data_IF_899814606242
#
_entry.id   IF_899814606242
#
_cell.length_a   1.000
_cell.length_b   1.000
_cell.length_c   1.000
_cell.angle_alpha   90.00
_cell.angle_beta   90.00
_cell.angle_gamma   90.00
#
_symmetry.space_group_name_H-M   'P 1'
#
loop_
_entity.id
_entity.type
_entity.pdbx_description
1 polymer ?
#
# COMPACT_ATOMS: atom_id res chain seq x y z
N UNK A 1 -15.45 34.31 11.85
CA UNK A 1 -15.72 33.61 12.89
C UNK A 1 -17.07 33.05 12.85
N UNK A 2 -17.43 31.50 13.00
CA UNK A 2 -19.31 31.47 13.15
C UNK A 2 -19.21 30.94 14.69
N UNK A 3 -20.49 31.06 15.33
CA UNK A 3 -20.27 31.03 17.01
C UNK A 3 -21.15 29.94 16.64
N UNK A 4 -22.10 29.76 16.19
CA UNK A 4 -23.60 28.79 16.16
C UNK A 4 -23.16 27.76 14.93
N UNK A 5 -24.01 27.22 15.02
CA UNK A 5 -24.00 25.84 13.74
C UNK A 5 -24.07 26.87 12.09
N UNK A 6 -23.06 26.60 11.35
CA UNK A 6 -23.01 26.94 10.11
C UNK A 6 -23.65 26.16 9.03
N UNK A 7 -24.93 26.49 8.52
CA UNK A 7 -25.57 25.52 7.48
C UNK A 7 -25.35 25.82 5.85
N UNK A 8 -24.68 24.95 5.40
CA UNK A 8 -24.72 25.13 3.67
C UNK A 8 -24.92 24.16 2.86
N UNK A 9 -25.82 23.48 3.44
CA UNK A 9 -26.47 22.20 2.75
C UNK A 9 -26.99 22.71 1.46
N UNK A 10 -26.60 21.76 0.74
CA UNK A 10 -27.22 22.04 -1.00
C UNK A 10 -26.50 23.28 -1.08
N UNK A 11 -25.72 24.15 -0.99
CA UNK A 11 -25.51 25.28 -1.18
C UNK A 11 -24.65 25.45 -2.26
N UNK A 12 -25.05 26.37 -3.47
CA UNK A 12 -24.63 26.61 -4.45
C UNK A 12 -23.10 27.93 -4.61
N UNK A 13 -22.25 27.99 -4.45
CA UNK A 13 -21.68 29.41 -4.22
C UNK A 13 -20.86 29.39 -5.88
N UNK A 14 -20.93 30.80 -6.36
CA UNK A 14 -20.50 31.36 -7.91
C UNK A 14 -19.34 32.28 -7.61
N UNK A 15 -18.58 32.01 -8.44
CA UNK A 15 -17.48 33.12 -7.82
C UNK A 15 -16.40 32.54 -7.06
N UNK A 16 -15.22 32.81 -6.89
CA UNK A 16 -14.50 32.20 -6.60
C UNK A 16 -14.31 32.75 -4.75
N UNK A 17 -14.92 31.40 -3.80
CA UNK A 17 -15.58 31.54 -2.41
C UNK A 17 -14.09 31.41 -1.31
N UNK A 18 -13.86 32.26 -0.76
CA UNK A 18 -13.13 31.82 0.67
C UNK A 18 -13.80 31.71 2.02
N UNK A 19 -13.11 30.51 2.66
CA UNK A 19 -13.39 30.45 3.98
C UNK A 19 -11.89 30.59 4.71
N UNK A 20 -10.70 31.13 4.18
CA UNK A 20 -9.87 30.73 5.00
C UNK A 20 -9.85 31.49 6.22
N UNK A 21 -8.75 30.84 6.94
CA UNK A 21 -8.58 31.66 8.03
C UNK A 21 -9.68 31.27 8.84
N UNK A 22 -10.93 30.83 8.76
CA UNK A 22 -12.61 30.91 8.95
C UNK A 22 -12.17 29.90 10.28
N UNK A 23 -13.03 30.47 11.15
CA UNK A 23 -13.27 29.62 13.26
C UNK A 23 -14.63 29.54 12.76
N UNK A 24 -15.25 27.82 12.88
CA UNK A 24 -16.30 27.40 12.81
C UNK A 24 -16.25 26.19 14.53
N UNK A 25 -16.92 27.27 15.38
CA UNK A 25 -17.03 26.66 17.14
C UNK A 25 -17.77 25.74 16.97
N UNK A 26 -18.61 25.42 16.12
CA UNK A 26 -19.70 24.71 15.94
C UNK A 26 -19.78 23.79 15.00
N UNK A 27 -20.91 22.70 14.85
CA UNK A 27 -20.68 21.57 13.91
C UNK A 27 -21.14 22.70 12.43
N UNK A 28 -20.14 22.60 11.16
CA UNK A 28 -20.55 23.11 10.19
C UNK A 28 -21.20 22.36 8.97
N UNK A 29 -22.31 22.20 8.25
CA UNK A 29 -22.40 21.55 7.45
C UNK A 29 -22.48 21.71 5.77
N UNK A 30 -21.57 21.47 4.93
CA UNK A 30 -21.33 21.65 3.72
C UNK A 30 -22.06 20.36 2.29
N UNK A 31 -22.76 19.66 3.29
CA UNK A 31 -23.30 18.79 2.80
C UNK A 31 -23.37 18.65 1.40
N UNK A 32 -23.63 18.03 0.41
CA UNK A 32 -24.01 18.07 -1.41
C UNK A 32 -23.74 19.75 -1.95
N UNK A 33 -22.97 20.46 -1.02
CA UNK A 33 -22.41 21.96 -1.52
C UNK A 33 -21.84 21.84 -2.71
N UNK A 34 -22.24 23.11 -3.83
CA UNK A 34 -21.25 23.20 -5.28
C UNK A 34 -20.59 24.44 -5.09
N UNK A 35 -19.42 23.78 -5.77
CA UNK A 35 -18.02 25.64 -5.63
C UNK A 35 -18.02 24.78 -7.30
N UNK A 36 -18.38 26.20 -7.79
CA UNK A 36 -18.25 25.96 -9.20
C UNK A 36 -16.99 26.69 -9.74
N UNK A 37 -16.33 27.49 -8.92
CA UNK A 37 -14.75 28.25 -8.85
C UNK A 37 -13.72 27.86 -7.57
N UNK A 38 -12.91 29.00 -7.76
CA UNK A 38 -11.95 28.02 -6.81
C UNK A 38 -12.47 28.67 -5.54
N UNK A 39 -11.86 27.79 -4.35
CA UNK A 39 -12.47 27.59 -3.07
C UNK A 39 -11.50 27.58 -2.23
N UNK A 40 -11.34 28.29 -1.08
CA UNK A 40 -10.36 28.06 0.06
C UNK A 40 -10.78 28.02 1.36
N UNK A 41 -10.23 27.16 2.16
CA UNK A 41 -10.42 26.89 3.08
C UNK A 41 -9.15 26.69 4.28
N UNK A 42 -7.93 27.06 2.99
CA UNK A 42 -6.54 27.13 3.78
C UNK A 42 -6.88 27.71 5.55
N UNK A 43 -5.59 26.82 6.51
CA UNK A 43 -6.06 27.69 7.73
C UNK A 43 -6.79 28.14 8.24
N UNK A 44 -8.53 27.05 8.09
CA UNK A 44 -9.13 27.22 8.50
C UNK A 44 -9.43 26.21 9.50
N UNK A 45 -10.26 26.37 10.95
CA UNK A 45 -10.28 25.41 12.45
C UNK A 45 -11.98 24.93 11.72
N UNK A 46 -12.27 23.86 11.73
CA UNK A 46 -13.59 23.00 12.23
C UNK A 46 -13.09 22.74 13.85
N UNK A 47 -14.14 23.39 15.15
CA UNK A 47 -14.27 22.64 16.21
C UNK A 47 -14.97 21.48 16.52
N UNK A 48 -16.41 21.98 16.04
CA UNK A 48 -17.18 20.77 15.68
C UNK A 48 -17.33 19.78 14.69
N UNK A 49 -18.26 19.34 13.88
CA UNK A 49 -18.57 17.97 13.45
C UNK A 49 -18.58 19.26 11.73
N UNK A 50 -17.48 18.52 10.99
CA UNK A 50 -17.29 19.22 9.17
C UNK A 50 -17.79 18.37 8.62
N UNK A 51 -19.11 18.37 7.74
CA UNK A 51 -19.83 17.73 6.46
C UNK A 51 -19.89 18.03 4.95
N UNK A 52 -18.84 17.63 4.47
CA UNK A 52 -18.33 17.85 2.98
C UNK A 52 -19.29 16.70 2.34
N UNK A 53 -19.82 16.12 2.81
CA UNK A 53 -20.33 14.55 2.07
C UNK A 53 -21.29 14.73 1.05
N UNK A 54 -21.16 14.05 0.08
CA UNK A 54 -21.55 14.15 -1.48
C UNK A 54 -21.40 15.85 -2.58
N UNK A 55 -20.56 16.91 -1.78
CA UNK A 55 -20.01 18.26 -2.44
C UNK A 55 -19.15 17.91 -3.38
N UNK A 56 -19.48 19.08 -3.84
CA UNK A 56 -18.84 19.19 -5.59
C UNK A 56 -18.27 20.06 -5.40
N UNK A 57 -16.23 20.27 -6.21
CA UNK A 57 -15.45 20.77 -6.21
C UNK A 57 -15.27 21.44 -7.50
N UNK A 58 -15.68 22.00 -8.38
CA UNK A 58 -15.87 22.11 -9.95
C UNK A 58 -14.12 22.78 -10.51
N UNK A 59 -13.84 23.31 -9.41
CA UNK A 59 -12.47 24.17 -9.52
C UNK A 59 -11.51 24.28 -8.20
N UNK A 60 -10.33 24.48 -8.24
CA UNK A 60 -9.24 24.25 -7.04
C UNK A 60 -10.07 24.60 -6.29
N UNK A 61 -9.53 23.22 -5.08
CA UNK A 61 -10.01 23.20 -3.46
C UNK A 61 -8.85 23.51 -2.52
N UNK A 62 -8.70 24.56 -1.98
CA UNK A 62 -7.61 24.33 -1.14
C UNK A 62 -7.71 24.35 0.42
N UNK A 63 -7.50 23.37 1.32
CA UNK A 63 -7.71 22.48 2.49
C UNK A 63 -6.32 22.63 3.04
N UNK A 64 -5.10 23.50 2.78
CA UNK A 64 -4.06 23.56 2.86
C UNK A 64 -4.07 24.20 4.25
N UNK A 65 -3.24 23.42 5.88
CA UNK A 65 -2.49 23.73 6.78
C UNK A 65 -4.46 24.00 7.67
N UNK A 66 -5.69 23.37 7.23
CA UNK A 66 -6.73 23.26 7.90
C UNK A 66 -6.59 22.55 9.10
N UNK A 67 -7.40 22.54 9.84
CA UNK A 67 -7.39 21.77 11.14
C UNK A 67 -8.79 21.11 11.72
N UNK A 68 -8.87 20.01 11.50
CA UNK A 68 -10.39 19.61 11.94
C UNK A 68 -10.53 19.00 13.54
N UNK A 69 -10.71 19.60 14.06
CA UNK A 69 -10.61 19.02 15.37
C UNK A 69 -12.16 18.06 15.52
N UNK A 70 -13.23 18.50 15.41
CA UNK A 70 -14.26 17.23 15.15
C UNK A 70 -14.21 16.30 13.88
N UNK A 71 -15.10 15.37 14.15
CA UNK A 71 -15.29 14.29 12.90
C UNK A 71 -15.42 15.39 11.52
N UNK A 72 -14.67 14.83 10.26
CA UNK A 72 -14.52 15.41 9.35
C UNK A 72 -15.48 14.38 8.56
N UNK A 73 -16.60 14.75 7.50
CA UNK A 73 -16.75 13.64 6.46
C UNK A 73 -16.70 14.16 5.32
N UNK A 74 -15.86 13.73 4.51
CA UNK A 74 -15.55 13.62 3.00
C UNK A 74 -15.74 12.58 2.30
N UNK A 75 -17.00 11.56 2.70
CA UNK A 75 -17.29 10.75 1.75
C UNK A 75 -18.29 11.15 0.43
N UNK A 76 -18.38 10.26 -0.90
CA UNK A 76 -18.69 10.38 -1.75
C UNK A 76 -18.37 12.29 -2.25
N UNK A 77 -17.46 12.74 -2.02
CA UNK A 77 -16.80 14.36 -2.16
C UNK A 77 -16.27 13.86 -3.84
N UNK A 78 -16.47 14.86 -4.59
CA UNK A 78 -15.89 14.91 -5.95
C UNK A 78 -15.03 16.11 -6.06
N UNK A 79 -13.88 16.16 -6.54
CA UNK A 79 -13.42 17.02 -6.54
C UNK A 79 -12.63 16.85 -7.89
N UNK A 80 -13.38 17.88 -9.58
CA UNK A 80 -12.87 17.91 -10.45
C UNK A 80 -11.99 18.75 -11.04
N UNK A 81 -10.98 19.54 -10.37
CA UNK A 81 -9.69 19.80 -10.05
C UNK A 81 -8.77 19.48 -9.64
N UNK A 82 -7.57 20.16 -8.94
CA UNK A 82 -6.67 19.95 -7.64
C UNK A 82 -7.25 20.04 -6.42
N UNK A 83 -6.82 19.36 -5.49
CA UNK A 83 -7.43 19.52 -3.98
C UNK A 83 -6.23 19.03 -3.32
N UNK A 84 -6.32 20.24 -2.53
CA UNK A 84 -4.82 20.14 -1.91
C UNK A 84 -5.36 20.53 -0.35
N UNK A 85 -4.47 19.11 0.47
CA UNK A 85 -5.15 18.95 2.04
C UNK A 85 -3.35 18.84 2.73
N UNK A 86 -2.98 19.60 2.20
CA UNK A 86 -0.95 19.53 2.27
C UNK A 86 -1.27 20.43 3.76
N UNK A 87 -0.35 19.56 4.91
CA UNK A 87 0.00 19.86 6.22
C UNK A 87 -1.46 20.40 6.83
N UNK A 88 -2.51 19.29 6.28
CA UNK A 88 -3.87 19.47 7.18
C UNK A 88 -3.56 18.67 8.37
N UNK A 89 -4.50 18.46 9.52
CA UNK A 89 -4.64 18.28 10.96
C UNK A 89 -6.29 17.43 11.27
N UNK A 90 -6.07 16.14 10.87
CA UNK A 90 -7.42 15.73 11.48
C UNK A 90 -7.05 15.39 12.88
N UNK A 91 -7.90 15.71 13.99
CA UNK A 91 -7.45 14.75 14.99
C UNK A 91 -8.59 14.28 15.58
N UNK A 92 -9.97 14.36 14.75
CA UNK A 92 -10.96 13.36 15.21
C UNK A 92 -10.50 12.14 13.46
N UNK A 93 -11.97 11.18 13.82
CA UNK A 93 -12.27 10.19 12.51
C UNK A 93 -12.29 11.08 11.30
N UNK A 94 -11.87 10.78 10.14
CA UNK A 94 -12.21 11.25 8.84
C UNK A 94 -12.29 10.46 7.53
N UNK A 95 -13.45 10.66 7.58
CA UNK A 95 -13.99 9.86 6.01
C UNK A 95 -13.87 10.30 4.56
N UNK A 96 -13.22 9.51 3.98
CA UNK A 96 -12.54 9.73 2.33
C UNK A 96 -13.42 8.54 1.70
N UNK A 97 -13.89 8.16 2.48
CA UNK A 97 -14.99 6.48 1.51
C UNK A 97 -15.54 7.37 0.40
N UNK A 98 -14.95 6.12 -0.74
CA UNK A 98 -15.74 7.01 -2.05
C UNK A 98 -15.66 8.35 -2.65
N UNK A 99 -14.34 8.88 -2.16
CA UNK A 99 -13.67 10.08 -2.51
C UNK A 99 -13.38 9.67 -4.23
N UNK A 100 -13.90 10.62 -4.82
CA UNK A 100 -13.23 10.70 -6.65
C UNK A 100 -12.70 12.43 -7.11
N UNK A 101 -11.69 12.16 -7.45
CA UNK A 101 -10.16 13.17 -7.39
C UNK A 101 -9.82 13.20 -9.33
N UNK A 102 -10.16 14.40 -10.01
CA UNK A 102 -9.96 14.18 -11.06
C UNK A 102 -8.76 14.65 -11.64
N UNK A 103 -8.16 15.33 -10.24
CA UNK A 103 -6.83 16.33 -10.64
C UNK A 103 -6.48 15.70 -9.80
N UNK A 104 -5.23 16.39 -9.55
CA UNK A 104 -4.15 16.11 -8.22
C UNK A 104 -4.83 16.24 -6.93
N UNK A 105 -4.96 14.89 -6.02
CA UNK A 105 -4.88 14.95 -4.61
C UNK A 105 -3.66 15.47 -3.58
N UNK A 106 -3.97 16.15 -2.99
CA UNK A 106 -2.47 16.40 -2.08
C UNK A 106 -2.73 16.33 -0.92
N UNK A 107 -2.57 15.16 0.15
CA UNK A 107 -1.99 14.74 1.48
C UNK A 107 -0.86 14.55 1.56
N UNK A 108 0.04 15.52 1.56
CA UNK A 108 1.39 15.47 1.89
C UNK A 108 1.93 16.41 3.26
N UNK A 109 2.39 15.63 3.97
CA UNK A 109 2.78 15.83 5.19
C UNK A 109 1.37 15.98 6.07
N UNK A 110 0.30 15.38 6.02
CA UNK A 110 -0.53 15.57 6.50
C UNK A 110 -0.20 14.66 8.10
N UNK A 111 -1.50 15.13 9.23
CA UNK A 111 -1.23 14.82 10.54
C UNK A 111 -2.87 13.90 10.53
N UNK A 112 -2.98 12.71 10.44
CA UNK A 112 -4.25 11.96 11.09
C UNK A 112 -4.32 11.48 12.85
N UNK A 113 -4.49 12.30 13.33
CA UNK A 113 -4.95 11.73 14.94
C UNK A 113 -5.97 10.82 15.24
N UNK A 114 -7.12 10.64 14.33
CA UNK A 114 -7.99 10.20 14.40
C UNK A 114 -8.03 8.44 12.92
N UNK A 115 -9.15 8.24 12.90
CA UNK A 115 -8.96 7.09 11.57
C UNK A 115 -8.86 8.08 10.51
N UNK A 116 -8.20 7.30 9.24
CA UNK A 116 -8.61 7.98 7.80
C UNK A 116 -8.76 6.92 7.15
N UNK A 117 -10.31 7.12 6.60
CA UNK A 117 -10.83 6.18 5.82
C UNK A 117 -11.21 6.61 4.53
N UNK A 118 -9.96 6.23 3.77
CA UNK A 118 -10.35 6.13 2.07
C UNK A 118 -10.80 5.12 1.48
N UNK A 119 -11.81 3.98 1.81
CA UNK A 119 -12.60 2.94 1.22
C UNK A 119 -12.79 3.11 -0.34
N UNK A 120 -12.64 2.54 -0.97
CA UNK A 120 -13.29 2.61 -2.87
C UNK A 120 -13.01 3.88 -3.24
N UNK A 121 -12.03 4.69 -2.45
CA UNK A 121 -12.06 6.55 -3.56
C UNK A 121 -11.28 5.78 -4.72
N UNK A 122 -11.35 6.58 -5.81
CA UNK A 122 -10.90 7.20 -6.83
C UNK A 122 -9.68 7.98 -7.26
N UNK A 123 -8.46 7.75 -7.15
CA UNK A 123 -7.59 9.20 -7.52
C UNK A 123 -7.39 9.08 -9.24
N UNK A 124 -7.74 9.69 -9.96
CA UNK A 124 -7.60 9.70 -11.32
C UNK A 124 -6.25 9.95 -11.88
N UNK A 125 -6.26 11.21 -11.21
CA UNK A 125 -4.31 12.19 -11.68
C UNK A 125 -3.62 11.61 -10.29
N UNK A 126 -2.50 12.20 -9.92
CA UNK A 126 -1.41 12.12 -8.86
C UNK A 126 -2.29 12.41 -7.66
N UNK A 127 -1.74 11.20 -6.31
CA UNK A 127 -2.05 10.93 -5.08
C UNK A 127 -0.69 10.91 -4.08
N UNK A 128 -0.57 12.45 -3.32
CA UNK A 128 0.42 12.60 -2.88
C UNK A 128 0.27 12.20 -0.90
N UNK A 129 0.87 11.42 -0.46
CA UNK A 129 0.81 10.92 1.13
C UNK A 129 2.26 10.77 1.72
N UNK A 130 3.20 11.75 0.66
CA UNK A 130 4.32 11.61 1.11
C UNK A 130 4.68 12.07 2.86
N UNK A 131 5.50 11.88 3.28
CA UNK A 131 5.65 12.53 4.40
C UNK A 131 4.39 12.56 5.58
N UNK A 132 3.19 11.76 5.67
CA UNK A 132 2.14 11.43 6.37
C UNK A 132 2.43 10.92 7.28
N UNK A 133 1.60 10.89 8.48
CA UNK A 133 1.47 10.62 10.27
C UNK A 133 -0.09 10.62 9.94
N UNK A 134 -0.21 8.61 9.93
CA UNK A 134 -0.98 8.06 10.62
C UNK A 134 -1.22 7.57 12.19
N UNK A 135 -1.58 8.06 12.91
CA UNK A 135 -1.53 8.02 14.17
C UNK A 135 -2.75 6.61 14.75
N UNK A 136 -3.73 6.17 13.81
CA UNK A 136 -4.75 5.84 14.36
C UNK A 136 -4.48 4.73 12.44
N UNK A 137 -5.50 3.56 12.49
CA UNK A 137 -5.71 3.27 11.44
C UNK A 137 -6.01 3.88 10.11
N UNK A 138 -5.58 3.51 9.37
CA UNK A 138 -5.60 4.01 7.77
C UNK A 138 -5.80 3.10 6.54
N UNK A 139 -6.92 3.51 6.28
CA UNK A 139 -7.82 1.88 5.31
C UNK A 139 -7.88 2.77 3.94
N UNK A 140 -6.80 2.04 3.61
CA UNK A 140 -7.08 2.43 1.42
C UNK A 140 -7.92 1.42 0.60
N UNK A 141 -8.46 0.49 1.30
CA UNK A 141 -8.85 -1.36 0.86
C UNK A 141 -10.16 -0.71 -0.29
N UNK A 142 -9.77 -1.85 -1.25
CA UNK A 142 -10.76 -1.35 -2.97
C UNK A 142 -10.76 0.22 -3.62
N UNK A 143 -9.56 0.80 -3.30
CA UNK A 143 -9.47 2.05 -3.77
C UNK A 143 -8.60 1.49 -5.27
N UNK A 144 -8.70 2.43 -6.30
CA UNK A 144 -7.94 3.13 -7.51
C UNK A 144 -7.07 4.71 -7.49
N UNK A 145 -5.98 4.12 -7.78
CA UNK A 145 -4.80 4.62 -8.13
C UNK A 145 -4.11 4.73 -9.78
N UNK A 146 -5.07 6.03 -10.26
CA UNK A 146 -4.92 6.61 -11.67
C UNK A 146 -4.01 6.99 -11.99
N UNK A 147 -3.19 7.87 -11.40
CA UNK A 147 -2.10 8.21 -11.42
C UNK A 147 -0.92 7.27 -10.67
N UNK A 148 0.23 8.89 -10.56
CA UNK A 148 1.46 8.52 -9.33
C UNK A 148 1.02 8.50 -8.26
N UNK A 149 0.99 7.43 -7.23
CA UNK A 149 0.84 7.23 -6.01
C UNK A 149 2.22 7.04 -5.12
N UNK A 150 2.15 8.28 -4.00
CA UNK A 150 3.46 8.50 -3.64
C UNK A 150 3.36 8.85 -2.21
N UNK A 151 3.43 7.67 -1.17
CA UNK A 151 3.67 7.29 0.04
C UNK A 151 5.06 7.32 0.94
N UNK A 152 5.88 7.75 0.06
CA UNK A 152 7.46 7.92 0.69
C UNK A 152 7.50 8.97 1.76
N UNK A 153 8.07 8.11 2.82
CA UNK A 153 8.26 8.19 3.44
C UNK A 153 6.82 8.70 4.76
N UNK A 154 6.05 8.19 4.51
CA UNK A 154 4.63 7.83 5.06
C UNK A 154 4.45 7.20 6.31
N UNK A 155 3.92 7.32 7.59
CA UNK A 155 4.43 6.87 9.04
C UNK A 155 3.16 6.40 9.11
N UNK A 156 2.85 5.25 9.48
CA UNK A 156 1.43 4.54 10.22
C UNK A 156 1.94 3.83 11.36
N UNK A 157 1.13 4.25 12.85
CA UNK A 157 1.75 4.42 14.06
C UNK A 157 0.62 2.76 14.87
N UNK A 158 -0.45 2.55 13.65
CA UNK A 158 -1.29 1.78 13.53
C UNK A 158 -1.40 0.91 12.77
N UNK A 159 -2.51 0.00 12.61
CA UNK A 159 -2.82 -1.04 11.10
C UNK A 159 -2.99 0.42 9.66
N UNK A 160 -2.18 -0.33 8.71
CA UNK A 160 -2.71 0.29 7.46
C UNK A 160 -3.29 -1.03 6.61
N UNK A 161 -4.25 -0.58 5.76
CA UNK A 161 -4.92 -1.49 4.50
C UNK A 161 -5.10 -1.25 3.31
N UNK A 162 -4.48 -1.43 2.58
CA UNK A 162 -4.18 -1.71 1.00
C UNK A 162 -4.79 -2.65 0.49
N UNK A 163 -5.20 -3.51 1.06
CA UNK A 163 -6.39 -4.78 0.68
C UNK A 163 -7.16 -4.83 -0.53
N UNK A 164 -6.76 -5.16 -1.78
CA UNK A 164 -7.87 -5.10 -2.77
C UNK A 164 -7.24 -4.17 -3.37
N UNK A 165 -6.37 -2.97 -3.15
CA UNK A 165 -5.95 -1.61 -3.88
C UNK A 165 -5.46 -1.53 -5.52
N UNK A 166 -5.94 -1.35 -5.90
CA UNK A 166 -5.37 -0.96 -7.71
C UNK A 166 -4.35 0.21 -7.62
N UNK A 167 -3.16 -0.28 -7.82
CA UNK A 167 -2.36 0.81 -8.65
C UNK A 167 -1.99 1.25 -9.94
N UNK A 168 -2.68 1.71 -10.55
CA UNK A 168 -2.54 1.71 -12.10
C UNK A 168 -1.26 2.38 -12.70
N UNK A 169 -0.33 3.30 -12.06
CA UNK A 169 0.70 3.99 -11.93
C UNK A 169 1.83 3.30 -11.10
N UNK A 170 2.68 4.12 -11.41
CA UNK A 170 3.67 3.88 -10.40
C UNK A 170 3.62 4.38 -8.74
N UNK A 171 3.78 3.23 -8.05
CA UNK A 171 3.83 3.30 -5.98
C UNK A 171 4.65 3.64 -5.37
N UNK A 172 5.16 4.86 -4.92
CA UNK A 172 6.60 4.74 -3.89
C UNK A 172 6.20 5.08 -2.70
N UNK A 173 6.40 3.51 -2.02
CA UNK A 173 6.37 3.76 -0.80
C UNK A 173 8.05 3.56 -0.30
N UNK A 174 8.97 3.99 -0.56
CA UNK A 174 10.29 4.47 -0.31
C UNK A 174 10.39 5.45 1.52
N UNK A 175 11.04 4.68 2.17
CA UNK A 175 11.23 4.79 3.53
C UNK A 175 9.98 5.01 3.95
N UNK A 176 8.57 4.15 3.99
CA UNK A 176 7.33 4.04 4.28
C UNK A 176 7.95 3.25 6.11
N UNK A 177 6.93 3.66 6.73
CA UNK A 177 7.05 2.99 8.33
C UNK A 177 5.46 2.17 8.69
N UNK A 178 5.60 1.23 8.40
CA UNK A 178 4.02 0.85 9.18
C UNK A 178 4.61 0.02 10.66
N UNK A 179 3.63 0.17 11.24
CA UNK A 179 3.56 -0.78 12.38
C UNK A 179 2.52 -1.39 12.77
N UNK A 180 2.45 -2.45 13.39
CA UNK A 180 1.85 -3.25 13.91
C UNK A 180 1.02 -4.02 12.80
N UNK A 181 0.13 -4.92 12.09
CA UNK A 181 -0.42 -5.05 10.91
C UNK A 181 -0.75 -4.10 9.65
N UNK A 182 0.25 -5.08 8.82
CA UNK A 182 -0.10 -4.31 7.09
C UNK A 182 -0.26 -5.50 6.27
N UNK A 183 -1.21 -4.68 5.53
CA UNK A 183 -2.11 -5.18 4.29
C UNK A 183 -2.13 -5.15 3.07
N UNK A 184 -1.50 -5.71 2.50
CA UNK A 184 -1.26 -5.30 0.96
C UNK A 184 -2.22 -6.20 0.27
N UNK A 185 -2.97 -7.37 0.57
CA UNK A 185 -3.60 -8.73 0.07
C UNK A 185 -4.43 -8.34 -1.00
N UNK A 186 -3.85 -9.45 -1.52
CA UNK A 186 -4.83 -9.13 -3.07
C UNK A 186 -4.56 -7.70 -4.20
N UNK A 187 -3.19 -6.60 -3.12
CA UNK A 187 -3.31 -5.28 -4.34
C UNK A 187 -2.71 -6.04 -5.40
N UNK A 188 -2.84 -4.58 -6.64
CA UNK A 188 -2.60 -4.65 -7.78
C UNK A 188 -1.77 -3.60 -8.23
N UNK A 189 0.02 -3.74 -8.73
CA UNK A 189 0.39 -2.58 -9.01
C UNK A 189 0.78 -2.97 -10.78
N UNK A 190 0.01 -1.99 -11.27
CA UNK A 190 0.06 -2.10 -12.87
C UNK A 190 1.61 -1.55 -13.42
N UNK A 191 2.37 -0.34 -12.39
CA UNK A 191 3.47 0.43 -13.03
C UNK A 191 4.46 -0.45 -12.04
N UNK A 192 5.53 0.25 -11.72
CA UNK A 192 6.55 0.55 -10.67
C UNK A 192 6.37 0.44 -9.22
N UNK A 193 6.67 -0.44 -8.78
CA UNK A 193 6.45 -0.30 -6.61
C UNK A 193 7.66 -0.29 -6.17
N UNK A 194 7.72 0.56 -5.49
CA UNK A 194 9.05 0.64 -4.67
C UNK A 194 8.74 0.57 -3.16
N UNK A 195 9.37 -0.09 -2.31
CA UNK A 195 9.18 -0.25 -0.64
C UNK A 195 10.76 -0.16 -0.31
N UNK A 196 11.51 0.45 -1.13
CA UNK A 196 13.28 0.52 -0.73
C UNK A 196 13.02 1.18 0.60
N UNK A 197 14.02 0.51 1.72
CA UNK A 197 14.21 1.33 2.91
C UNK A 197 12.57 0.65 3.80
N UNK A 198 11.62 0.61 3.54
CA UNK A 198 10.59 0.62 4.20
C UNK A 198 10.57 -0.28 5.04
N UNK A 199 9.87 -0.14 6.51
CA UNK A 199 10.19 -0.27 7.66
C UNK A 199 9.07 -1.26 8.13
N UNK A 200 8.72 -2.56 8.58
CA UNK A 200 7.29 -3.20 8.85
C UNK A 200 7.12 -3.87 10.07
N UNK A 201 7.28 -2.95 11.04
CA UNK A 201 7.70 -2.98 12.34
C UNK A 201 6.38 -3.63 13.38
N UNK A 202 6.51 -5.06 13.86
CA UNK A 202 5.80 -5.40 14.80
C UNK A 202 5.98 -4.82 16.00
N UNK A 203 4.91 -4.62 16.63
CA UNK A 203 5.49 -4.16 18.41
C UNK A 203 5.28 -5.78 19.40
N UNK A 204 6.11 -5.80 20.16
CA UNK A 204 6.01 -6.77 20.60
C UNK A 204 5.26 -6.58 22.06
N UNK A 205 3.56 -7.26 22.07
CA UNK A 205 3.03 -7.38 23.27
C UNK A 205 3.19 -7.93 24.09
N UNK A 206 2.90 -7.77 25.22
CA UNK A 206 3.16 -8.23 26.86
C UNK A 206 2.59 -9.27 26.77
N UNK A 207 1.84 -10.11 26.40
CA UNK A 207 1.52 -11.81 26.73
C UNK A 207 1.12 -12.80 25.50
N UNK A 208 2.01 -13.66 25.39
CA UNK A 208 1.79 -14.89 24.14
C UNK A 208 1.02 -16.14 24.33
N UNK A 209 -0.23 -15.73 25.33
CA UNK A 209 -0.81 -16.89 26.02
C UNK A 209 -2.42 -17.28 24.91
N UNK A 210 -2.75 -16.45 23.89
CA UNK A 210 -4.48 -16.76 23.36
C UNK A 210 -4.90 -15.89 22.43
N UNK A 211 -3.71 -15.83 21.31
CA UNK A 211 -3.99 -16.17 20.28
C UNK A 211 -3.60 -16.59 18.93
N UNK A 212 -4.61 -17.15 18.03
CA UNK A 212 -4.34 -17.58 16.99
C UNK A 212 -3.54 -17.03 15.65
N UNK A 213 -2.17 -16.69 15.64
CA UNK A 213 -1.57 -15.56 14.83
C UNK A 213 -1.22 -14.08 15.11
N UNK A 214 -0.05 -14.23 15.24
CA UNK A 214 0.46 -12.41 15.65
C UNK A 214 0.85 -11.59 14.47
N UNK A 215 0.87 -10.25 14.56
CA UNK A 215 1.38 -9.13 13.76
C UNK A 215 2.22 -9.73 12.30
N UNK A 216 1.42 -9.31 11.04
CA UNK A 216 2.30 -9.92 9.83
C UNK A 216 1.86 -8.97 8.93
N UNK A 217 3.13 -8.66 7.55
CA UNK A 217 3.20 -7.86 7.04
C UNK A 217 2.39 -8.60 5.59
N UNK A 218 1.49 -8.48 5.16
CA UNK A 218 0.50 -9.20 4.14
C UNK A 218 0.78 -8.88 2.59
N UNK A 219 1.53 -9.56 2.19
CA UNK A 219 1.46 -9.32 1.00
C UNK A 219 0.84 -10.36 -0.26
N UNK A 220 0.21 -11.85 0.75
CA UNK A 220 -0.21 -12.57 -0.42
C UNK A 220 -1.50 -12.50 -1.45
N UNK A 221 -1.32 -12.57 -2.10
CA UNK A 221 -1.85 -12.74 -3.89
C UNK A 221 -1.82 -11.30 -4.29
N UNK A 222 -0.70 -10.45 -4.25
CA UNK A 222 -0.72 -9.26 -4.52
C UNK A 222 0.56 -9.31 -5.95
N UNK A 223 -0.32 -8.76 -6.83
CA UNK A 223 0.59 -8.90 -8.27
C UNK A 223 1.62 -7.49 -8.85
N UNK A 224 2.58 -7.55 -8.71
CA UNK A 224 3.41 -6.36 -9.31
C UNK A 224 3.55 -7.16 -10.85
N UNK A 225 3.00 -6.33 -11.57
CA UNK A 225 3.25 -6.32 -13.18
C UNK A 225 4.40 -6.16 -13.57
N UNK A 226 5.19 -5.09 -13.29
CA UNK A 226 6.30 -4.62 -13.46
C UNK A 226 7.35 -4.76 -12.53
N UNK A 227 8.76 -3.79 -12.05
CA UNK A 227 9.38 -4.09 -11.33
C UNK A 227 9.05 -4.15 -9.73
N UNK A 228 9.26 -4.49 -8.93
CA UNK A 228 8.98 -4.35 -7.40
C UNK A 228 10.41 -4.30 -6.86
N UNK A 229 10.19 -3.03 -5.69
CA UNK A 229 11.85 -3.13 -5.10
C UNK A 229 11.76 -2.99 -3.97
N UNK A 230 11.90 -4.44 -3.40
CA UNK A 230 12.01 -4.40 -1.75
C UNK A 230 13.44 -3.78 -1.02
N UNK A 231 14.47 -3.72 -1.91
CA UNK A 231 15.96 -3.47 -1.34
C UNK A 231 15.88 -2.57 -0.16
N UNK A 232 16.63 -3.56 1.14
CA UNK A 232 16.83 -2.61 2.32
C UNK A 232 15.70 -2.33 3.16
N UNK A 233 14.69 -3.05 2.93
CA UNK A 233 13.48 -3.31 3.71
C UNK A 233 13.94 -4.10 4.81
N UNK A 234 12.88 -3.40 5.89
CA UNK A 234 13.15 -4.17 7.40
C UNK A 234 11.79 -5.00 7.56
N UNK A 235 11.72 -5.91 8.25
CA UNK A 235 10.78 -6.73 8.57
C UNK A 235 10.99 -7.60 9.71
N UNK A 236 10.14 -6.33 10.99
CA UNK A 236 10.58 -7.24 12.10
C UNK A 236 9.70 -8.30 12.67
N UNK A 237 8.65 -8.84 12.08
CA UNK A 237 7.88 -10.49 12.14
C UNK A 237 7.94 -10.64 10.67
N UNK A 238 7.24 -12.11 10.73
CA UNK A 238 6.81 -12.81 9.08
C UNK A 238 6.22 -12.11 8.56
N UNK A 239 6.38 -11.77 7.17
CA UNK A 239 6.15 -11.31 6.36
C UNK A 239 5.60 -12.61 5.33
N UNK A 240 4.44 -12.72 4.84
CA UNK A 240 3.84 -13.55 3.96
C UNK A 240 3.58 -12.57 2.38
N UNK A 241 4.55 -13.78 1.63
CA UNK A 241 3.87 -13.62 -0.20
C UNK A 241 3.88 -14.31 -0.57
N UNK A 242 2.32 -15.17 -0.08
CA UNK A 242 1.73 -16.24 -0.45
C UNK A 242 0.67 -16.14 -1.54
N UNK A 243 1.35 -16.97 -2.75
CA UNK A 243 0.66 -16.39 -4.33
C UNK A 243 1.02 -15.55 -4.61
N UNK A 244 2.12 -14.81 -3.97
CA UNK A 244 2.40 -13.70 -5.02
C UNK A 244 3.19 -13.53 -6.46
N UNK A 245 2.83 -12.58 -7.22
CA UNK A 245 2.93 -12.54 -8.29
C UNK A 245 3.96 -11.56 -8.71
N UNK A 246 5.09 -11.55 -9.05
CA UNK A 246 6.35 -10.65 -9.58
C UNK A 246 6.66 -11.01 -10.68
N UNK A 247 5.82 -10.38 -11.86
CA UNK A 247 6.13 -10.53 -13.64
C UNK A 247 7.09 -9.39 -13.90
N UNK A 248 7.57 -8.81 -13.17
CA UNK A 248 8.37 -7.91 -13.63
C UNK A 248 9.76 -8.18 -12.65
N UNK A 249 10.56 -7.59 -12.03
CA UNK A 249 12.13 -7.94 -11.91
C UNK A 249 11.78 -7.76 -10.13
N UNK A 250 12.20 -8.46 -9.18
CA UNK A 250 12.34 -8.60 -7.90
C UNK A 250 13.49 -8.59 -6.93
N UNK A 251 13.60 -7.13 -6.73
CA UNK A 251 14.38 -7.06 -5.98
C UNK A 251 14.47 -6.87 -3.92
N UNK A 252 14.73 -7.99 -3.73
CA UNK A 252 15.35 -7.91 -2.21
C UNK A 252 16.47 -7.83 -1.75
N UNK A 253 17.19 -7.07 -2.48
CA UNK A 253 18.64 -6.54 -2.57
C UNK A 253 19.08 -5.96 -0.56
N UNK A 254 19.48 -6.59 0.13
CA UNK A 254 19.80 -6.30 1.23
C UNK A 254 18.63 -5.95 2.32
N UNK A 255 17.66 -6.91 1.86
CA UNK A 255 16.34 -6.69 2.90
C UNK A 255 16.60 -7.56 4.00
N UNK A 256 15.75 -7.07 5.30
CA UNK A 256 16.00 -7.94 6.53
C UNK A 256 14.59 -8.23 7.11
N UNK A 257 14.79 -10.03 7.30
CA UNK A 257 13.57 -10.66 7.67
C UNK A 257 13.76 -11.40 8.70
N UNK A 258 12.97 -11.28 9.65
CA UNK A 258 12.61 -12.07 11.02
C UNK A 258 12.52 -13.62 10.47
N UNK A 259 11.32 -13.40 9.54
CA UNK A 259 10.87 -14.81 8.25
C UNK A 259 10.43 -14.31 6.92
N UNK A 260 10.31 -15.40 6.25
CA UNK A 260 9.48 -14.93 4.99
C UNK A 260 9.29 -16.01 4.23
N UNK A 261 7.62 -16.16 3.74
CA UNK A 261 6.96 -17.13 3.31
C UNK A 261 6.47 -16.87 1.67
N UNK A 262 7.21 -17.67 0.52
CA UNK A 262 7.22 -17.40 -0.37
C UNK A 262 5.88 -18.70 -1.11
N UNK A 263 5.04 -19.79 -0.45
CA UNK A 263 4.53 -20.89 -1.00
C UNK A 263 3.30 -19.89 -2.02
N UNK A 264 3.58 -21.04 -3.57
CA UNK A 264 2.99 -20.77 -4.43
C UNK A 264 3.12 -19.31 -5.11
N UNK A 265 4.27 -18.57 -4.98
CA UNK A 265 4.82 -17.40 -5.38
C UNK A 265 4.92 -17.52 -6.73
N UNK A 266 4.91 -16.61 -7.95
CA UNK A 266 5.64 -16.46 -8.88
C UNK A 266 6.80 -15.45 -9.30
N UNK A 267 7.82 -15.82 -9.74
CA UNK A 267 9.01 -14.82 -10.33
C UNK A 267 9.42 -14.85 -12.46
N UNK A 268 8.53 -14.37 -12.41
CA UNK A 268 8.60 -14.14 -14.43
C UNK A 268 9.74 -13.51 -14.63
N UNK A 269 10.82 -12.77 -14.11
CA UNK A 269 11.97 -12.12 -14.23
C UNK A 269 12.98 -12.27 -13.26
N UNK A 270 14.50 -11.53 -13.00
CA UNK A 270 15.12 -11.27 -12.25
C UNK A 270 14.66 -11.65 -11.02
N UNK A 271 15.01 -12.22 -9.78
CA UNK A 271 15.26 -12.44 -8.10
C UNK A 271 16.43 -12.46 -7.49
N UNK A 272 16.70 -10.96 -7.09
CA UNK A 272 17.45 -10.65 -6.88
C UNK A 272 17.38 -10.70 -4.74
N UNK A 273 18.14 -11.82 -4.25
CA UNK A 273 17.59 -11.68 -3.17
C UNK A 273 19.27 -11.50 -2.55
N UNK A 274 20.21 -11.27 -2.82
CA UNK A 274 21.38 -10.28 -2.12
C UNK A 274 21.70 -9.97 -0.98
N UNK A 275 22.28 -10.06 -0.38
CA UNK A 275 23.08 -9.40 1.26
C UNK A 275 21.33 -9.11 1.68
N UNK A 276 20.55 -10.48 1.86
CA UNK A 276 19.55 -10.76 2.61
C UNK A 276 20.02 -11.44 4.18
N UNK A 277 18.84 -11.24 4.80
CA UNK A 277 19.37 -11.58 6.44
C UNK A 277 17.90 -12.57 7.13
N UNK A 278 17.77 -12.96 7.83
CA UNK A 278 16.64 -14.29 8.36
C UNK A 278 17.39 -14.63 9.70
N UNK A 279 16.42 -13.97 10.79
CA UNK A 279 17.05 -13.45 11.70
C UNK A 279 16.25 -15.04 13.09
N UNK A 280 15.06 -15.55 12.76
CA UNK A 280 14.63 -16.22 13.36
C UNK A 280 14.15 -17.53 12.60
N UNK A 281 13.93 -17.60 11.48
CA UNK A 281 13.51 -18.96 10.78
C UNK A 281 14.10 -18.58 9.11
N UNK A 282 14.19 -19.99 8.59
CA UNK A 282 14.51 -20.23 7.30
C UNK A 282 13.74 -19.29 6.15
N UNK A 283 13.78 -19.16 5.28
CA UNK A 283 12.85 -18.37 4.10
C UNK A 283 12.18 -19.72 3.65
N UNK A 284 10.93 -20.02 3.27
CA UNK A 284 10.34 -21.27 2.55
C UNK A 284 9.89 -21.00 1.59
N UNK A 285 10.14 -21.54 0.76
CA UNK A 285 9.39 -21.27 -0.89
C UNK A 285 8.59 -22.68 -1.16
N UNK A 286 7.74 -23.40 -0.50
CA UNK A 286 6.96 -24.20 -0.30
C UNK A 286 6.16 -24.58 1.01
N UNK A 287 5.08 -24.94 0.77
CA UNK A 287 3.97 -25.50 2.13
C UNK A 287 3.95 -27.05 1.66
N UNK A 288 4.85 -27.48 2.72
CA UNK A 288 4.82 -29.16 3.01
C UNK A 288 3.18 -29.48 3.44
N UNK A 289 2.22 -28.79 4.07
CA UNK A 289 1.50 -28.93 4.58
C UNK A 289 0.26 -29.18 3.30
N UNK A 290 0.05 -28.09 3.00
CA UNK A 290 -0.83 -27.66 1.92
C UNK A 290 -0.03 -28.17 0.13
N UNK A 291 -0.31 -29.51 0.39
CA UNK A 291 0.38 -30.18 -0.95
C UNK A 291 0.19 -29.37 -2.15
N UNK A 292 1.22 -29.28 -2.83
CA UNK A 292 1.76 -28.17 -4.07
C UNK A 292 1.19 -26.76 -4.31
N UNK A 293 1.19 -26.24 -3.38
CA UNK A 293 2.04 -24.75 -3.46
C UNK A 293 3.22 -24.15 -2.95
N UNK A 294 4.48 -24.69 -4.45
CA UNK A 294 5.44 -23.84 -4.36
C UNK A 294 5.55 -22.93 -5.35
N UNK A 295 6.79 -22.59 -4.96
CA UNK A 295 7.38 -21.13 -5.53
C UNK A 295 7.70 -21.61 -6.76
N UNK A 296 7.28 -21.00 -7.82
CA UNK A 296 8.07 -21.28 -9.41
C UNK A 296 8.41 -20.06 -10.16
N UNK A 297 9.46 -20.37 -10.80
CA UNK A 297 10.76 -19.10 -11.49
C UNK A 297 10.44 -19.81 -13.26
N UNK A 298 10.26 -18.34 -13.42
CA UNK A 298 10.32 -18.56 -15.06
C UNK A 298 11.07 -19.12 -15.66
N UNK A 299 11.31 -20.30 -16.59
CA UNK A 299 12.51 -20.74 -17.14
C UNK A 299 12.84 -19.89 -18.50
N UNK A 300 12.41 -18.90 -18.90
CA UNK A 300 12.36 -17.76 -19.86
C UNK A 300 13.41 -16.51 -19.33
N UNK A 301 13.93 -16.71 -18.26
CA UNK A 301 14.32 -15.99 -17.44
C UNK A 301 15.90 -15.99 -17.04
N UNK A 302 17.23 -15.35 -17.40
CA UNK A 302 18.52 -15.46 -17.46
C UNK A 302 18.97 -16.98 -16.04
N UNK A 303 19.55 -17.61 -16.35
CA UNK A 303 19.75 -18.73 -14.48
C UNK A 303 20.16 -17.27 -13.98
N UNK A 304 21.58 -17.08 -14.58
CA UNK A 304 22.44 -16.02 -13.54
C UNK A 304 21.42 -14.68 -12.76
N UNK A 305 20.29 -14.99 -13.11
CA UNK A 305 19.34 -13.63 -12.83
C UNK A 305 18.69 -13.66 -11.53
N UNK A 306 19.03 -15.36 -10.71
CA UNK A 306 17.86 -15.61 -9.86
C UNK A 306 19.44 -15.86 -8.59
N UNK A 307 19.17 -14.90 -7.88
CA UNK A 307 20.42 -14.70 -6.99
C UNK A 307 20.13 -14.97 -5.95
N UNK A 308 20.49 -15.49 -4.92
CA UNK A 308 20.60 -15.86 -3.47
C UNK A 308 21.62 -16.14 -2.66
N UNK A 309 21.20 -15.47 -1.50
CA UNK A 309 23.14 -14.68 -0.68
C UNK A 309 22.24 -14.14 0.55
N UNK A 310 22.19 -15.33 1.45
CA UNK A 310 22.12 -14.46 3.16
C UNK A 310 23.53 -14.02 3.32
N UNK A 311 23.61 -12.61 4.21
CA UNK A 311 24.77 -12.33 4.81
C UNK A 311 25.41 -13.15 5.87
N UNK A 312 26.75 -12.88 5.86
CA UNK A 312 27.19 -13.83 7.35
C UNK A 312 26.68 -13.69 8.80
N UNK A 313 26.01 -12.58 8.66
CA UNK A 313 25.41 -12.70 10.28
C UNK A 313 24.49 -12.96 10.08
N UNK A 314 23.88 -13.19 9.22
CA UNK A 314 22.38 -14.05 9.30
C UNK A 314 22.58 -15.65 9.58
N UNK A 315 21.19 -15.36 10.57
CA UNK A 315 21.42 -17.05 11.87
C UNK A 315 20.33 -17.98 10.77
N UNK A 316 19.88 -17.79 9.62
CA UNK A 316 19.91 -18.54 8.62
C UNK A 316 19.76 -17.78 7.46
N UNK A 317 19.64 -19.15 5.95
CA UNK A 317 20.23 -18.86 4.69
C UNK A 317 19.18 -19.40 3.93
N UNK A 318 19.55 -19.55 2.61
CA UNK A 318 19.17 -20.59 1.81
C UNK A 318 19.59 -21.96 2.11
N UNK A 319 18.91 -23.11 1.40
CA UNK A 319 19.35 -24.00 0.87
C UNK A 319 18.72 -24.29 -0.62
N UNK A 320 19.91 -23.79 -1.66
CA UNK A 320 19.60 -24.00 -2.76
C UNK A 320 19.84 -25.53 -3.71
N UNK A 321 19.38 -25.73 -4.65
CA UNK A 321 19.72 -27.47 -5.19
C UNK A 321 19.31 -26.93 -6.89
N UNK A 322 19.48 -28.03 -7.45
CA UNK A 322 19.46 -28.01 -9.47
C UNK A 322 17.94 -27.93 -9.55
N UNK A 323 17.91 -27.11 -10.37
CA UNK A 323 16.04 -27.53 -10.90
C UNK A 323 16.91 -27.53 -12.55
N UNK A 324 15.89 -27.98 -13.57
CA UNK A 324 15.97 -28.38 -14.61
C UNK A 324 14.63 -28.08 -15.17
N UNK A 325 14.60 -27.05 -16.47
CA UNK A 325 13.76 -26.81 -17.35
C UNK A 325 14.09 -26.74 -18.88
N UNK A 326 13.70 -27.37 -20.40
CA UNK A 326 14.22 -26.80 -21.56
C UNK A 326 15.41 -26.75 -21.75
N UNK A 327 15.64 -27.86 -21.06
CA UNK A 327 17.65 -27.98 -20.87
C UNK A 327 18.41 -26.95 -20.35
N UNK A 328 17.96 -26.17 -19.71
CA UNK A 328 18.36 -25.05 -18.85
C UNK A 328 18.47 -25.51 -17.90
N UNK A 329 19.41 -25.49 -16.62
CA UNK A 329 19.88 -26.14 -15.68
C UNK A 329 19.85 -24.05 -14.77
N UNK A 330 19.38 -24.26 -13.37
CA UNK A 330 19.01 -22.85 -12.85
C UNK A 330 19.26 -23.46 -11.08
N UNK A 331 20.02 -22.94 -10.10
CA UNK A 331 19.89 -22.89 -8.85
C UNK A 331 18.71 -21.90 -8.52
N UNK A 332 18.15 -22.97 -7.71
CA UNK A 332 17.16 -22.48 -6.94
C UNK A 332 16.67 -22.99 -5.73
N UNK A 333 15.58 -21.95 -4.49
CA UNK A 333 15.60 -22.68 -3.07
C UNK A 333 14.90 -24.00 -3.47
N UNK A 334 15.15 -24.58 -2.73
CA UNK A 334 15.21 -26.31 -2.27
C UNK A 334 13.47 -26.26 -3.06
N UNK A 335 12.71 -26.94 -3.31
CA UNK A 335 11.26 -26.87 -3.15
C UNK A 335 10.50 -26.31 -4.05
N UNK A 336 11.86 -25.27 -5.02
CA UNK A 336 11.03 -24.62 -5.81
C UNK A 336 11.11 -25.26 -7.20
N UNK A 337 10.13 -24.61 -8.25
CA UNK A 337 10.14 -25.26 -9.60
C UNK A 337 10.37 -24.44 -10.22
N UNK A 338 10.59 -24.57 -11.58
CA UNK A 338 10.98 -24.06 -13.15
C UNK A 338 9.34 -24.37 -14.00
N UNK A 339 8.42 -23.39 -14.28
CA UNK A 339 7.91 -23.45 -15.30
C UNK A 339 8.08 -22.58 -16.69
N UNK A 340 7.65 -23.25 -17.54
CA UNK A 340 7.52 -22.63 -19.15
C UNK A 340 6.97 -21.65 -19.03
N UNK A 341 6.48 -20.06 -19.02
CA UNK A 341 5.37 -19.49 -19.36
C UNK A 341 4.99 -19.19 -20.41
N UNK A 342 5.00 -20.30 -21.91
CA UNK A 342 4.42 -20.41 -23.43
C UNK A 342 3.53 -21.16 -22.61
N UNK A 343 3.35 -22.20 -21.84
CA UNK A 343 2.82 -23.23 -21.24
C UNK A 343 1.36 -23.01 -20.43
N UNK A 344 1.21 -22.08 -20.19
CA UNK A 344 0.05 -21.59 -20.00
C UNK A 344 -1.73 -22.19 -20.21
N UNK A 345 -2.62 -22.85 -19.74
CA UNK A 345 -3.84 -23.66 -20.33
C UNK A 345 -4.80 -22.97 -19.61
N UNK A 346 -5.36 -22.00 -20.50
CA UNK A 346 -6.81 -20.92 -20.17
C UNK A 346 -7.77 -21.75 -19.91
N UNK A 347 -7.74 -23.52 -19.93
CA UNK A 347 -8.71 -23.93 -19.17
C UNK A 347 -9.00 -24.51 -17.68
N UNK A 348 -7.17 -25.07 -17.69
CA UNK A 348 -7.17 -25.29 -16.07
C UNK A 348 -6.59 -24.49 -15.31
N UNK A 349 -6.27 -22.88 -15.94
CA UNK A 349 -5.81 -21.95 -15.02
C UNK A 349 -4.58 -22.22 -14.56
N UNK A 350 -3.57 -23.10 -15.54
CA UNK A 350 -2.29 -24.09 -14.53
C UNK A 350 -0.93 -23.38 -15.95
N UNK A 351 0.06 -23.64 -15.50
CA UNK A 351 1.34 -24.06 -16.29
C UNK A 351 1.32 -25.45 -16.74
N UNK A 352 1.32 -25.95 -18.24
CA UNK A 352 1.30 -27.45 -18.43
C UNK A 352 2.55 -28.19 -18.25
N UNK A 353 3.82 -27.11 -18.27
CA UNK A 353 5.21 -27.50 -17.70
C UNK A 353 5.49 -26.95 -17.11
N UNK A 354 6.17 -27.89 -15.72
CA UNK A 354 6.59 -27.57 -14.80
C UNK A 354 7.53 -28.70 -14.03
N UNK A 355 9.22 -27.85 -14.27
CA UNK A 355 10.29 -29.38 -13.65
C UNK A 355 10.09 -29.97 -12.25
N UNK A 356 10.46 -30.97 -12.17
CA UNK A 356 10.72 -31.04 -10.39
C UNK A 356 11.05 -30.16 -9.87
N UNK A 357 11.00 -30.40 -8.37
CA UNK A 357 11.37 -29.61 -7.76
C UNK A 357 13.07 -29.67 -7.55
N UNK A 358 13.83 -28.33 -7.07
CA UNK A 358 14.89 -28.09 -6.68
C UNK A 358 15.57 -29.13 -6.13
N UNK A 359 16.62 -29.68 -5.60
CA UNK A 359 17.22 -30.66 -4.72
C UNK A 359 18.33 -30.90 -4.40
#
# INVERSE_FOLDING_TARGET
>A
TFYGPADFFGATFHGDTSFSAAQFTADASFYGASFNDWVGFSAARFAGVAEFSTAHFADVASFATVTFTGEADFSDVVFSAAADFGVASFEADADFSRLNTAGIASFAAIAFGGKAIFTASTFHDEAHFAASVFNRPAVFSKSLFGGVARFAGVVTKQSAMFSNVRFASAADFSGATFTQYEDFGGARFDGDATFSRASFIALPRTSYEDMDFPQRANFDKVTFAQDADFSKATFTAFVGFRRVTFAGAASFNGTSFEGAYFPGATFGQRADFRQTSFMYVKPSFEDLEERLQTARFSAQADPQDYLFEARPESAHGFSCGEAELLNRTFVLPVGAVLYDPDSWDEEKQEYTHISEPAQ
#
